data_IF_162542498766
#
_entry.id   IF_162542498766
#
_cell.length_a   1.000
_cell.length_b   1.000
_cell.length_c   1.000
_cell.angle_alpha   90.00
_cell.angle_beta   90.00
_cell.angle_gamma   90.00
#
_symmetry.space_group_name_H-M   'P 1'
#
loop_
_entity.id
_entity.type
_entity.pdbx_description
1 polymer ?
#
# COMPACT_ATOMS: atom_id res chain seq x y z
N UNK A 1 -1.44 2.68 3.34
CA UNK A 1 -2.52 3.43 3.87
C UNK A 1 -3.17 3.69 4.83
N UNK A 2 -3.83 4.17 5.64
CA UNK A 2 -4.91 4.32 6.42
C UNK A 2 -5.88 3.42 6.17
N UNK A 3 -6.55 2.81 7.51
CA UNK A 3 -7.84 2.18 7.41
C UNK A 3 -8.99 3.00 7.28
N UNK A 4 -10.04 2.50 6.65
CA UNK A 4 -11.00 3.33 5.76
C UNK A 4 -10.58 4.30 4.63
N UNK A 5 -9.21 4.90 4.44
CA UNK A 5 -8.51 5.51 3.50
C UNK A 5 -8.66 4.89 2.39
N UNK A 6 -7.41 5.43 1.50
CA UNK A 6 -7.29 5.25 -0.12
C UNK A 6 -6.09 5.83 -0.57
N UNK A 7 -5.47 5.57 -1.50
CA UNK A 7 -4.11 5.54 -2.39
C UNK A 7 -4.14 7.41 -2.23
N UNK A 8 -4.98 7.90 -2.25
CA UNK A 8 -5.02 9.32 -2.40
C UNK A 8 -4.39 9.98 -1.13
N UNK A 9 -4.71 9.27 0.45
CA UNK A 9 -3.52 10.18 1.48
C UNK A 9 -2.10 9.89 1.47
N UNK A 10 -1.59 9.45 0.48
CA UNK A 10 -0.50 8.66 0.01
C UNK A 10 0.03 9.49 -1.16
N UNK A 11 -0.83 9.71 -2.12
CA UNK A 11 -0.48 10.92 -3.23
C UNK A 11 0.35 11.65 -3.72
N UNK A 12 0.19 12.56 -2.94
CA UNK A 12 0.99 14.02 -2.69
C UNK A 12 2.73 13.28 -2.11
N UNK A 13 2.79 12.62 -1.21
CA UNK A 13 3.96 12.06 -0.52
C UNK A 13 4.76 11.26 -2.40
N UNK A 14 3.87 10.33 -2.88
CA UNK A 14 4.43 9.16 -4.01
C UNK A 14 4.88 10.50 -5.10
N UNK A 15 3.95 11.62 -5.56
CA UNK A 15 4.59 12.56 -6.59
C UNK A 15 5.52 13.17 -6.22
N UNK A 16 5.78 13.70 -5.14
CA UNK A 16 6.67 14.16 -4.35
C UNK A 16 7.87 13.38 -4.15
N UNK A 17 8.40 12.30 -3.95
CA UNK A 17 9.27 11.06 -4.53
C UNK A 17 9.52 10.79 -5.54
N UNK A 18 8.36 10.91 -6.56
CA UNK A 18 8.12 10.90 -8.44
C UNK A 18 9.43 11.87 -8.66
N UNK A 19 9.30 13.04 -7.98
CA UNK A 19 9.62 14.43 -8.88
C UNK A 19 11.37 14.21 -8.17
N UNK A 20 11.55 13.19 -7.43
CA UNK A 20 13.02 13.32 -6.39
C UNK A 20 13.89 11.91 -7.47
N UNK A 21 13.26 11.44 -8.63
CA UNK A 21 13.85 10.31 -9.11
C UNK A 21 13.00 8.97 -8.43
N UNK A 22 12.90 8.79 -7.84
CA UNK A 22 12.02 7.56 -6.87
C UNK A 22 10.83 6.76 -7.60
N UNK A 23 10.69 5.60 -8.10
CA UNK A 23 9.48 4.66 -8.75
C UNK A 23 8.41 4.83 -7.49
N UNK A 24 7.17 5.00 -7.34
CA UNK A 24 6.63 4.57 -6.06
C UNK A 24 5.12 4.05 -6.74
N UNK A 25 4.62 3.47 -5.87
CA UNK A 25 3.76 2.63 -6.24
C UNK A 25 2.67 2.82 -4.98
N UNK A 26 1.36 2.35 -5.06
CA UNK A 26 0.21 2.56 -3.65
C UNK A 26 -1.16 1.48 -4.47
N UNK A 27 -0.51 0.45 -3.97
CA UNK A 27 -1.71 -0.21 -3.73
C UNK A 27 -3.07 -0.04 -3.75
N UNK A 28 -4.39 -0.12 -3.89
CA UNK A 28 -5.74 -0.29 -3.02
C UNK A 28 -6.18 -1.36 -2.85
N UNK A 29 -6.60 -1.30 -1.20
CA UNK A 29 -6.61 -2.43 -0.05
C UNK A 29 -8.43 -2.81 -0.95
N UNK A 30 -8.68 -4.52 -0.57
CA UNK A 30 -9.97 -4.42 -1.09
C UNK A 30 -10.91 -4.19 0.31
N UNK A 31 -12.05 -3.38 -0.15
CA UNK A 31 -13.27 -2.57 -0.21
C UNK A 31 -12.72 -1.29 0.31
N UNK A 32 -11.59 -0.63 -0.55
CA UNK A 32 -11.13 0.62 -0.21
C UNK A 32 -11.65 1.25 -1.06
N UNK A 33 -11.64 2.91 -1.21
CA UNK A 33 -12.12 3.68 -2.26
C UNK A 33 -13.45 2.93 -3.50
N UNK A 34 -14.36 2.28 -2.06
CA UNK A 34 -15.46 1.42 -2.88
C UNK A 34 -17.48 1.94 -2.30
N UNK A 35 -18.08 1.57 -2.25
CA UNK A 35 -19.15 2.26 -1.60
C UNK A 35 -18.17 1.43 -0.03
N UNK A 36 -19.22 1.84 1.31
CA UNK A 36 -18.32 1.89 2.50
C UNK A 36 -18.96 0.73 2.90
N UNK A 37 -19.98 -0.27 2.72
CA UNK A 37 -20.58 -1.22 2.84
C UNK A 37 -19.20 -2.34 2.33
N UNK A 38 -18.66 -2.34 1.51
CA UNK A 38 -17.61 -3.20 0.93
C UNK A 38 -16.28 -3.08 1.66
N UNK A 39 -15.86 -2.28 2.44
CA UNK A 39 -15.00 -2.39 3.39
C UNK A 39 -15.01 -3.53 4.32
N UNK A 40 -16.73 -3.68 4.69
CA UNK A 40 -17.26 -5.09 6.15
C UNK A 40 -17.05 -6.35 5.63
N UNK A 41 -17.16 -6.71 4.11
CA UNK A 41 -16.99 -7.93 3.55
C UNK A 41 -15.31 -8.46 3.03
N UNK A 42 -14.41 -7.41 3.88
CA UNK A 42 -12.68 -7.65 3.90
C UNK A 42 -12.44 -7.43 5.06
N UNK A 43 -10.98 -8.08 5.16
CA UNK A 43 -10.33 -8.09 6.79
C UNK A 43 -9.14 -7.69 6.36
N UNK A 44 -8.65 -7.43 7.15
CA UNK A 44 -6.56 -7.12 7.42
C UNK A 44 -6.12 -7.99 7.46
N UNK A 45 -6.43 -9.23 7.17
CA UNK A 45 -5.54 -10.51 6.35
C UNK A 45 -5.43 -10.34 4.72
N UNK A 46 -6.74 -9.67 4.10
CA UNK A 46 -6.91 -9.76 2.61
C UNK A 46 -6.39 -8.39 2.47
N UNK A 47 -6.17 -7.01 3.08
CA UNK A 47 -5.88 -6.33 2.62
C UNK A 47 -3.86 -6.30 3.13
N UNK A 48 -3.65 -6.86 4.15
CA UNK A 48 -2.14 -7.59 3.87
C UNK A 48 -1.78 -7.97 2.99
N UNK A 49 -2.29 -8.98 2.22
CA UNK A 49 -2.29 -10.08 0.85
C UNK A 49 -1.88 -8.90 0.07
N UNK A 50 -3.02 -7.94 -0.39
CA UNK A 50 -3.03 -6.58 -1.11
C UNK A 50 -1.85 -5.73 -0.81
N UNK A 51 -1.18 -5.46 0.34
CA UNK A 51 0.05 -5.18 0.54
C UNK A 51 1.60 -5.70 -0.16
N UNK A 52 1.11 -7.01 0.03
CA UNK A 52 2.30 -7.87 -0.39
C UNK A 52 2.26 -8.43 -2.07
N UNK A 53 0.94 -8.76 -2.39
CA UNK A 53 0.20 -8.35 -3.78
C UNK A 53 1.12 -7.07 -4.76
N UNK A 54 1.40 -6.31 -4.47
CA UNK A 54 1.66 -4.71 -4.42
C UNK A 54 3.09 -4.17 -4.31
N UNK A 55 3.83 -5.14 -3.18
CA UNK A 55 5.46 -5.24 -3.20
C UNK A 55 6.21 -6.41 -4.86
N UNK A 56 4.94 -7.79 -4.61
CA UNK A 56 5.68 -8.39 -5.46
C UNK A 56 5.50 -7.61 -6.70
N UNK A 57 4.44 -7.35 -7.58
CA UNK A 57 4.25 -6.23 -8.33
C UNK A 57 5.53 -5.16 -8.91
N UNK A 58 5.91 -4.61 -7.96
CA UNK A 58 7.11 -4.22 -7.91
C UNK A 58 8.65 -5.09 -8.63
N UNK A 59 8.67 -6.08 -7.80
CA UNK A 59 9.95 -7.25 -7.66
C UNK A 59 9.69 -7.75 -9.53
N UNK A 60 8.56 -8.05 -9.65
CA UNK A 60 7.91 -8.35 -10.87
C UNK A 60 8.34 -7.93 -12.19
N UNK A 61 8.25 -6.13 -11.77
CA UNK A 61 8.73 -4.80 -12.58
C UNK A 61 10.33 -4.79 -12.67
N UNK A 62 10.97 -5.32 -11.54
CA UNK A 62 12.58 -6.11 -11.91
C UNK A 62 13.20 -4.69 -10.75
N UNK A 63 12.17 -4.59 -9.74
CA UNK A 63 12.94 -2.89 -8.51
C UNK A 63 13.45 -4.18 -7.91
N UNK A 64 14.82 -3.92 -7.89
CA UNK A 64 15.65 -4.56 -6.20
C UNK A 64 15.67 -3.82 -4.89
N UNK A 65 15.88 -2.66 -5.33
CA UNK A 65 15.59 -1.95 -3.80
C UNK A 65 14.32 -1.36 -3.69
N UNK A 66 13.84 -1.58 -2.58
CA UNK A 66 11.95 -1.62 -2.40
C UNK A 66 11.77 -1.32 -0.78
N UNK A 67 11.97 0.22 -0.42
CA UNK A 67 11.21 0.59 0.91
C UNK A 67 9.93 0.63 0.83
N UNK A 68 9.05 0.39 1.90
CA UNK A 68 7.88 0.17 1.97
C UNK A 68 7.53 1.26 2.78
N UNK A 69 6.83 1.97 3.06
CA UNK A 69 6.41 2.99 3.90
C UNK A 69 4.99 3.19 3.90
N UNK A 70 4.40 3.06 5.17
CA UNK A 70 2.78 3.95 5.23
C UNK A 70 2.18 4.70 6.38
N UNK A 71 0.87 4.66 6.02
CA UNK A 71 0.36 5.39 7.26
C UNK A 71 -0.86 4.70 8.23
N UNK A 72 -0.47 5.23 9.84
CA UNK A 72 -1.12 4.35 10.80
C UNK A 72 -1.73 2.58 10.66
N UNK A 73 -2.57 2.46 9.77
CA UNK A 73 -2.35 0.55 9.16
C UNK A 73 -1.62 0.20 8.17
N UNK A 74 -1.31 1.04 7.33
CA UNK A 74 0.01 0.65 6.38
C UNK A 74 0.75 0.64 6.73
N UNK A 75 1.34 1.64 8.46
CA UNK A 75 2.84 1.26 8.90
C UNK A 75 2.87 0.37 9.71
N UNK A 76 1.85 -0.13 10.09
CA UNK A 76 1.62 -1.85 10.74
C UNK A 76 1.74 -2.65 10.03
N UNK A 77 1.59 -2.48 8.67
CA UNK A 77 2.19 -3.69 7.30
C UNK A 77 3.22 -3.32 6.87
N UNK A 78 3.97 -2.33 7.17
CA UNK A 78 5.33 -1.71 6.41
C UNK A 78 6.15 -2.22 7.42
N UNK A 79 5.59 -2.13 9.36
CA UNK A 79 6.46 -3.36 10.22
C UNK A 79 6.81 -4.41 9.89
N UNK A 80 5.69 -5.07 9.41
CA UNK A 80 5.40 -6.65 9.39
C UNK A 80 6.09 -7.26 8.02
N UNK A 81 6.05 -6.38 7.34
CA UNK A 81 6.90 -6.47 6.11
C UNK A 81 8.49 -7.00 6.47
N UNK A 82 9.23 -6.21 7.16
CA UNK A 82 10.88 -6.55 7.92
C UNK A 82 10.88 -7.72 8.55
N UNK A 83 9.41 -8.14 9.29
CA UNK A 83 9.68 -9.78 9.97
C UNK A 83 9.36 -10.73 8.91
N UNK A 84 9.09 -10.61 7.82
CA UNK A 84 9.14 -11.45 6.53
C UNK A 84 11.10 -11.74 6.41
#
# INVERSE_FOLDING_TARGET
MVFTGNSADVRQLGRFLQKKGYTSYAPQYEGHAAPPEEILESSPHVWYKDALDGYDFLVEKGYEEIVVVGLSLGGCFALKFKLK
#
